data_IF_895129606276
#
_entry.id   IF_895129606276
#
_cell.length_a   1.000
_cell.length_b   1.000
_cell.length_c   1.000
_cell.angle_alpha   90.00
_cell.angle_beta   90.00
_cell.angle_gamma   90.00
#
_symmetry.space_group_name_H-M   'P 1'
#
loop_
_entity.id
_entity.type
_entity.pdbx_description
1 polymer ?
#
# COMPACT_ATOMS: atom_id res chain seq x y z
N UNK A 1 -8.86 27.17 -10.67
CA UNK A 1 -8.73 25.80 -11.13
C UNK A 1 -9.30 25.32 -9.58
N UNK A 2 -10.53 25.81 -8.64
CA UNK A 2 -10.21 25.31 -7.53
C UNK A 2 -10.77 23.80 -7.14
N UNK A 3 -11.51 23.11 -8.38
CA UNK A 3 -11.37 21.95 -8.64
C UNK A 3 -10.77 20.84 -7.95
N UNK A 4 -9.54 21.06 -8.50
CA UNK A 4 -8.36 20.33 -9.27
C UNK A 4 -7.86 20.37 -7.48
N UNK A 5 -7.79 21.56 -6.95
CA UNK A 5 -7.29 21.37 -5.07
C UNK A 5 -7.94 20.27 -4.49
N UNK A 6 -9.58 21.16 -4.33
CA UNK A 6 -10.62 20.26 -3.70
C UNK A 6 -10.30 18.64 -3.69
N UNK A 7 -10.48 18.07 -5.00
CA UNK A 7 -10.25 16.62 -5.49
C UNK A 7 -8.81 16.46 -4.63
N UNK A 8 -7.99 16.68 -4.85
CA UNK A 8 -6.24 16.27 -4.31
C UNK A 8 -6.59 16.46 -2.84
N UNK A 9 -6.88 17.52 -1.97
CA UNK A 9 -7.43 17.41 -0.56
C UNK A 9 -8.14 16.56 -0.38
N UNK A 10 -9.03 15.96 -1.21
CA UNK A 10 -9.91 15.26 -0.66
C UNK A 10 -8.84 14.05 -0.55
N UNK A 11 -8.68 13.53 -1.43
CA UNK A 11 -7.52 12.26 -1.49
C UNK A 11 -6.29 12.32 -0.42
N UNK A 12 -5.49 13.24 -0.44
CA UNK A 12 -5.10 13.44 1.11
C UNK A 12 -5.53 13.48 2.15
N UNK A 13 -7.01 13.65 2.12
CA UNK A 13 -7.43 13.51 3.69
C UNK A 13 -8.12 12.01 3.67
N UNK A 14 -8.48 11.33 2.82
CA UNK A 14 -8.74 9.77 2.57
C UNK A 14 -7.41 9.05 3.00
N UNK A 15 -6.50 9.05 2.63
CA UNK A 15 -5.15 8.48 3.16
C UNK A 15 -4.30 8.87 4.23
N UNK A 16 -5.06 10.00 4.64
CA UNK A 16 -4.45 10.14 5.92
C UNK A 16 -5.80 9.17 6.93
N UNK A 17 -6.83 9.48 6.82
CA UNK A 17 -8.08 8.11 6.78
C UNK A 17 -7.43 6.47 6.97
N UNK A 18 -7.06 6.38 5.27
CA UNK A 18 -6.83 5.09 6.29
C UNK A 18 -5.53 4.49 6.89
N UNK A 19 -4.40 5.55 7.45
CA UNK A 19 -3.47 5.87 8.29
C UNK A 19 -3.75 5.11 9.57
N UNK A 20 -4.98 6.16 9.64
CA UNK A 20 -5.37 6.28 10.99
C UNK A 20 -6.78 4.97 10.88
N UNK A 21 -6.94 4.53 10.12
CA UNK A 21 -7.66 3.08 10.18
C UNK A 21 -6.93 1.67 10.67
N UNK A 22 -5.65 1.62 9.59
CA UNK A 22 -4.49 0.99 10.29
C UNK A 22 -4.01 0.68 11.67
N UNK A 23 -3.94 1.72 11.99
CA UNK A 23 -3.45 2.50 13.54
C UNK A 23 -4.85 1.27 14.43
N UNK A 24 -5.93 2.13 14.70
CA UNK A 24 -7.10 1.74 15.42
C UNK A 24 -7.26 0.06 14.86
N UNK A 25 -6.99 -0.52 14.06
CA UNK A 25 -7.09 -2.32 13.72
C UNK A 25 -6.49 -2.75 14.15
N UNK A 26 -4.91 -2.09 14.98
CA UNK A 26 -3.94 -3.10 15.37
C UNK A 26 -3.92 -2.78 17.10
N UNK A 27 -4.40 -1.40 17.60
CA UNK A 27 -4.78 -1.15 18.99
C UNK A 27 -6.14 -2.42 19.46
N UNK A 28 -7.53 -2.09 18.17
CA UNK A 28 -8.39 -2.96 18.52
C UNK A 28 -7.91 -4.48 18.74
N UNK A 29 -6.69 -4.95 18.12
CA UNK A 29 -6.32 -5.95 18.35
C UNK A 29 -5.43 -6.63 19.91
N UNK A 30 -5.50 -5.20 20.68
CA UNK A 30 -4.30 -5.27 21.58
C UNK A 30 -2.72 -5.30 21.28
N UNK A 31 -2.79 -4.89 20.26
CA UNK A 31 -0.80 -4.60 19.46
C UNK A 31 -0.62 -3.60 19.55
N UNK A 32 0.82 -3.20 19.86
CA UNK A 32 1.02 -1.80 20.17
C UNK A 32 1.65 -1.98 18.91
N UNK A 33 1.33 -0.76 17.63
CA UNK A 33 1.55 -0.70 16.66
C UNK A 33 3.04 0.35 16.63
N UNK A 34 3.62 0.65 17.58
CA UNK A 34 4.66 1.36 17.68
C UNK A 34 6.13 0.36 17.88
N UNK A 35 5.45 -0.56 17.83
CA UNK A 35 6.62 -1.86 17.90
C UNK A 35 7.15 -2.30 16.18
N UNK A 36 5.90 -2.38 15.33
CA UNK A 36 6.12 -2.37 13.98
C UNK A 36 6.83 -1.78 13.06
N UNK A 37 7.95 -2.14 12.75
CA UNK A 37 8.95 -1.23 11.59
C UNK A 37 8.34 -1.03 10.24
N UNK A 38 7.05 0.26 10.34
CA UNK A 38 6.12 0.28 9.43
C UNK A 38 7.35 1.12 8.26
N UNK A 39 7.67 0.69 7.28
CA UNK A 39 8.38 1.04 6.34
C UNK A 39 7.99 2.38 5.49
N UNK A 40 8.81 3.14 5.61
CA UNK A 40 8.97 4.71 5.35
C UNK A 40 9.39 5.04 3.64
N UNK A 41 10.19 4.55 3.48
CA UNK A 41 10.96 4.35 2.59
C UNK A 41 10.70 4.75 0.96
N UNK A 42 9.19 4.58 0.95
CA UNK A 42 8.19 4.68 -0.19
C UNK A 42 7.86 6.12 -0.36
N UNK A 43 7.43 6.55 0.96
CA UNK A 43 7.08 8.29 0.99
C UNK A 43 8.46 9.13 0.97
N UNK A 44 9.59 8.41 1.53
CA UNK A 44 10.73 9.19 1.09
C UNK A 44 11.25 9.27 -0.50
N UNK A 45 11.17 8.55 -0.87
CA UNK A 45 11.81 8.09 -2.41
C UNK A 45 11.15 8.65 -3.46
N UNK A 46 9.73 8.85 -3.42
CA UNK A 46 8.77 9.55 -3.98
C UNK A 46 8.39 10.90 -3.53
N UNK A 47 9.41 11.60 -3.13
CA UNK A 47 9.74 12.48 -2.09
C UNK A 47 10.75 13.42 -2.65
N UNK A 48 12.06 12.46 -2.92
CA UNK A 48 13.21 12.82 -2.72
C UNK A 48 14.05 12.56 -4.23
N UNK A 49 13.05 11.83 -5.22
CA UNK A 49 13.31 11.27 -6.61
C UNK A 49 12.46 11.49 -7.80
N UNK A 50 11.54 11.86 -7.51
CA UNK A 50 10.45 12.37 -8.46
C UNK A 50 10.04 13.82 -8.43
N UNK A 51 10.01 14.37 -9.58
CA UNK A 51 8.78 15.53 -9.89
C UNK A 51 7.59 15.30 -9.28
N UNK A 52 6.51 16.24 -9.35
CA UNK A 52 5.13 16.34 -8.87
C UNK A 52 4.77 15.65 -9.65
N UNK A 53 5.09 15.70 -10.85
CA UNK A 53 3.46 15.02 -11.66
C UNK A 53 3.99 13.33 -11.96
N UNK A 54 5.57 13.06 -11.87
CA UNK A 54 5.73 11.68 -11.57
C UNK A 54 5.05 11.40 -10.48
N UNK A 55 5.05 11.71 -9.05
CA UNK A 55 4.42 11.05 -7.89
C UNK A 55 2.86 11.30 -8.33
N UNK A 56 2.10 11.53 -9.04
CA UNK A 56 0.69 11.85 -9.68
C UNK A 56 0.96 10.35 -10.39
N UNK A 57 1.66 10.49 -11.53
CA UNK A 57 1.45 8.60 -12.50
C UNK A 57 1.53 7.65 -11.35
N UNK A 58 2.87 7.92 -10.40
CA UNK A 58 2.86 6.58 -9.78
C UNK A 58 1.78 6.12 -8.53
N UNK A 59 1.16 7.06 -8.18
CA UNK A 59 0.14 7.07 -7.41
C UNK A 59 -1.18 6.59 -8.30
N UNK A 60 -1.54 7.05 -9.29
CA UNK A 60 -2.49 6.39 -10.43
C UNK A 60 -2.29 5.03 -10.52
N UNK A 61 -0.97 4.91 -10.93
CA UNK A 61 -0.32 3.46 -10.94
C UNK A 61 -0.83 2.65 -9.92
N UNK A 62 -0.44 3.08 -8.86
CA UNK A 62 -1.26 1.71 -7.51
C UNK A 62 -2.63 1.78 -7.36
N UNK A 63 -3.33 2.76 -7.65
CA UNK A 63 -4.98 3.00 -7.45
C UNK A 63 -5.61 2.21 -8.20
N UNK A 64 -5.33 2.53 -9.80
CA UNK A 64 -5.86 1.75 -10.88
C UNK A 64 -5.52 0.38 -10.75
N UNK A 65 -3.95 -0.44 -10.04
CA UNK A 65 -3.64 -1.42 -10.16
C UNK A 65 -4.26 -2.26 -8.88
N UNK A 66 -4.79 -1.79 -7.94
CA UNK A 66 -6.17 -1.96 -6.86
C UNK A 66 -7.45 -2.53 -7.45
N UNK A 67 -7.74 -2.01 -8.45
CA UNK A 67 -9.12 -2.11 -9.01
C UNK A 67 -9.74 -3.59 -9.36
N UNK A 68 -8.74 -4.54 -10.29
CA UNK A 68 -9.19 -6.05 -10.35
C UNK A 68 -10.00 -6.46 -9.07
N UNK A 69 -10.06 -7.83 -9.40
CA UNK A 69 -10.96 -8.76 -8.45
C UNK A 69 -9.94 -9.09 -7.40
N UNK A 70 -8.50 -8.84 -7.74
CA UNK A 70 -7.50 -9.71 -6.94
C UNK A 70 -6.42 -8.26 -5.73
N UNK A 71 -7.28 -7.09 -6.19
CA UNK A 71 -7.10 -6.00 -4.99
C UNK A 71 -7.82 -6.02 -4.19
N UNK A 72 -8.43 -4.58 -4.54
CA UNK A 72 -9.38 -3.62 -2.89
C UNK A 72 -10.49 -4.99 -2.71
N UNK A 73 -11.29 -5.59 -3.61
CA UNK A 73 -12.28 -6.61 -3.30
C UNK A 73 -11.55 -7.79 -2.34
N UNK A 74 -10.60 -8.58 -3.07
CA UNK A 74 -9.95 -9.59 -2.20
C UNK A 74 -9.24 -9.09 -1.03
N UNK A 75 -8.85 -8.02 -0.40
CA UNK A 75 -8.69 -7.52 0.42
C UNK A 75 -10.13 -7.20 1.42
N UNK A 76 -11.16 -6.70 0.65
CA UNK A 76 -12.76 -6.68 1.67
C UNK A 76 -12.70 -8.18 2.29
N UNK A 77 -12.65 -9.13 1.40
CA UNK A 77 -13.61 -10.30 1.41
C UNK A 77 -12.32 -11.48 2.40
N UNK A 78 -11.46 -11.03 2.96
CA UNK A 78 -10.36 -11.16 3.34
C UNK A 78 -10.32 -10.88 5.07
N UNK A 79 -10.93 -9.53 4.87
CA UNK A 79 -11.50 -8.60 6.06
C UNK A 79 -13.12 -9.38 6.67
N UNK A 80 -13.93 -9.69 5.87
CA UNK A 80 -14.84 -10.53 6.16
C UNK A 80 -14.44 -11.71 7.12
N UNK A 81 -13.88 -12.57 6.32
CA UNK A 81 -13.26 -13.97 6.56
C UNK A 81 -12.89 -14.34 7.90
N UNK A 82 -12.00 -13.17 7.96
CA UNK A 82 -11.35 -12.83 8.93
C UNK A 82 -11.74 -12.75 10.45
N UNK A 83 -12.98 -12.85 10.44
CA UNK A 83 -14.28 -12.43 11.72
C UNK A 83 -14.07 -11.34 12.16
N UNK A 84 -13.06 -10.21 12.42
CA UNK A 84 -12.68 -9.02 12.68
C UNK A 84 -13.85 -8.42 12.18
N UNK A 85 -14.77 -7.69 12.83
CA UNK A 85 -15.88 -6.72 12.49
C UNK A 85 -14.81 -5.32 11.89
N UNK A 86 -14.10 -4.90 12.46
CA UNK A 86 -13.56 -3.66 12.20
C UNK A 86 -12.65 -3.89 11.06
N UNK A 87 -11.98 -4.96 10.57
CA UNK A 87 -11.31 -5.29 9.35
C UNK A 87 -12.28 -4.71 8.00
N UNK A 88 -13.36 -5.94 8.27
CA UNK A 88 -13.97 -5.82 6.92
C UNK A 88 -14.93 -4.38 6.78
N UNK A 89 -15.41 -3.12 7.69
CA UNK A 89 -15.45 -2.16 7.65
C UNK A 89 -14.76 -1.40 7.25
N UNK A 90 -13.46 -1.50 8.14
CA UNK A 90 -12.41 -0.27 7.30
C UNK A 90 -11.68 -0.73 6.04
N UNK A 91 -12.28 -2.35 5.20
CA UNK A 91 -11.40 -2.43 4.02
C UNK A 91 -12.96 -1.75 3.14
N UNK A 92 -14.21 -1.94 3.34
CA UNK A 92 -15.03 -1.06 2.86
C UNK A 92 -15.27 0.30 2.30
N UNK A 93 -14.95 1.23 3.96
CA UNK A 93 -14.56 2.31 3.36
C UNK A 93 -13.38 2.84 2.63
N UNK A 94 -11.85 2.25 2.94
CA UNK A 94 -11.00 1.98 2.30
C UNK A 94 -11.00 1.87 0.16
N UNK A 95 -11.90 1.02 0.68
CA UNK A 95 -12.38 0.39 -0.89
C UNK A 95 -13.46 1.34 -1.57
N UNK A 96 -14.14 2.18 -1.14
CA UNK A 96 -15.00 3.28 -1.59
C UNK A 96 -14.01 4.84 -1.67
N UNK A 97 -12.98 4.79 -1.22
CA UNK A 97 -12.31 5.78 -1.45
C UNK A 97 -11.24 5.58 -2.51
N UNK A 98 -10.68 4.88 -2.80
CA UNK A 98 -10.04 4.34 -4.10
C UNK A 98 -11.05 3.96 -5.19
N UNK A 99 -12.27 3.97 -5.28
CA UNK A 99 -12.99 3.71 -6.05
C UNK A 99 -12.66 5.41 -6.97
N UNK A 100 -13.10 6.62 -5.32
CA UNK A 100 -13.53 8.10 -5.44
C UNK A 100 -11.91 8.11 -6.30
N UNK A 101 -10.58 7.83 -5.70
CA UNK A 101 -9.31 8.00 -6.25
C UNK A 101 -8.69 7.91 -7.70
N UNK A 102 -9.60 6.40 -8.11
CA UNK A 102 -9.34 6.50 -9.45
C UNK A 102 -10.07 6.91 -10.06
N UNK A 103 -10.82 7.88 -9.96
CA UNK A 103 -11.79 8.47 -10.88
C UNK A 103 -10.76 9.73 -10.42
N UNK A 104 -10.20 10.63 -9.98
CA UNK A 104 -9.49 11.54 -9.75
C UNK A 104 -8.40 11.50 -10.51
N UNK A 105 -7.83 10.31 -10.43
CA UNK A 105 -7.03 10.23 -11.56
C UNK A 105 -7.32 10.16 -13.00
N UNK A 106 -8.32 9.84 -12.80
CA UNK A 106 -8.85 9.81 -14.43
C UNK A 106 -9.02 11.37 -14.88
N UNK A 107 -9.83 12.36 -14.20
CA UNK A 107 -9.83 13.25 -14.48
C UNK A 107 -8.56 14.31 -14.16
N UNK A 108 -7.24 14.18 -14.00
CA UNK A 108 -6.55 15.03 -13.52
C UNK A 108 -5.08 14.80 -14.28
N UNK A 109 -4.98 13.10 -13.99
CA UNK A 109 -3.44 12.47 -14.64
C UNK A 109 -3.69 11.94 -15.82
N UNK A 110 -4.81 10.95 -16.66
CA UNK A 110 -4.76 10.16 -17.81
C UNK A 110 -5.44 11.54 -18.95
N UNK A 111 -6.07 12.32 -18.53
CA UNK A 111 -6.33 13.13 -20.37
C UNK A 111 -5.00 14.02 -20.47
N UNK A 112 -4.36 14.28 -19.65
CA UNK A 112 -2.52 14.79 -20.17
C UNK A 112 -2.03 13.47 -20.82
N UNK A 113 -2.66 12.32 -21.41
CA UNK A 113 -1.85 11.34 -21.71
C UNK A 113 -2.50 10.68 -23.18
N UNK A 114 -3.66 11.58 -23.30
CA UNK A 114 -4.97 10.86 -24.24
C UNK A 114 -5.67 9.94 -24.23
N UNK A 115 -4.58 8.64 -23.67
CA UNK A 115 -5.49 7.34 -23.21
C UNK A 115 -5.00 6.31 -21.77
N UNK A 116 -5.68 5.56 -21.23
CA UNK A 116 -5.59 5.06 -19.89
C UNK A 116 -3.93 4.51 -20.14
N UNK A 117 -3.82 3.89 -21.13
CA UNK A 117 -2.44 2.64 -21.49
C UNK A 117 -1.44 3.58 -21.67
N UNK A 118 -1.47 4.85 -22.40
CA UNK A 118 -0.21 5.70 -22.22
C UNK A 118 -0.15 5.84 -21.02
N UNK A 119 -1.13 6.11 -20.02
CA UNK A 119 -0.86 6.74 -18.83
C UNK A 119 -0.43 5.89 -17.83
N UNK A 120 -0.94 4.78 -18.02
CA UNK A 120 -0.11 3.56 -17.28
C UNK A 120 1.12 3.22 -17.48
N UNK A 121 2.03 3.11 -18.60
CA UNK A 121 3.00 2.79 -19.02
C UNK A 121 3.81 4.17 -18.50
N UNK A 122 3.60 4.98 -18.50
CA UNK A 122 4.08 6.13 -17.71
C UNK A 122 4.37 6.02 -16.24
N UNK A 123 2.97 5.84 -15.79
CA UNK A 123 3.43 5.06 -14.22
C UNK A 123 4.03 3.85 -13.75
N UNK A 124 4.25 3.27 -14.62
CA UNK A 124 5.37 1.85 -14.61
C UNK A 124 6.18 2.34 -14.67
N UNK A 125 7.19 3.38 -15.37
CA UNK A 125 8.30 3.41 -15.61
C UNK A 125 8.76 3.95 -14.45
N UNK A 126 7.81 5.24 -13.86
CA UNK A 126 8.22 5.80 -12.58
C UNK A 126 8.19 4.81 -11.55
N UNK A 127 7.00 3.84 -11.41
CA UNK A 127 7.20 2.94 -10.39
C UNK A 127 8.65 2.32 -10.33
N UNK A 128 8.84 1.75 -11.22
CA UNK A 128 9.80 0.92 -11.34
C UNK A 128 11.38 1.59 -11.03
N UNK A 129 11.35 2.96 -11.15
CA UNK A 129 12.45 3.48 -10.92
C UNK A 129 12.17 3.87 -9.21
N UNK A 130 10.98 4.15 -8.32
CA UNK A 130 11.15 3.98 -6.92
C UNK A 130 11.53 2.77 -6.40
N UNK A 131 11.82 1.62 -7.03
CA UNK A 131 11.88 0.22 -6.69
C UNK A 131 13.70 -0.35 -7.09
N UNK A 132 14.61 0.59 -7.51
CA UNK A 132 15.82 0.36 -7.77
C UNK A 132 16.61 0.50 -6.54
N UNK A 133 16.14 1.23 -5.71
CA UNK A 133 16.44 1.81 -4.43
C UNK A 133 16.42 0.67 -3.43
N UNK A 134 15.68 -0.93 -3.64
CA UNK A 134 15.66 -1.55 -2.62
C UNK A 134 16.82 -2.34 -2.12
N UNK A 135 17.83 -2.66 -3.01
CA UNK A 135 18.74 -3.30 -2.79
C UNK A 135 19.82 -2.34 -2.16
N UNK A 136 20.01 -1.11 -3.26
CA UNK A 136 20.81 0.03 -2.71
C UNK A 136 20.97 0.32 -1.28
N UNK A 137 19.33 0.45 -0.46
CA UNK A 137 19.68 1.10 0.90
C UNK A 137 19.85 -0.12 1.56
N UNK A 138 20.34 -1.87 1.43
CA UNK A 138 20.35 -2.96 2.02
C UNK A 138 22.00 -2.68 1.95
N UNK A 139 22.66 -2.35 1.01
CA UNK A 139 24.05 -2.84 0.67
C UNK A 139 24.61 -0.82 1.30
N UNK A 140 23.87 0.13 1.58
CA UNK A 140 24.73 0.94 2.01
C UNK A 140 24.41 0.65 3.50
N UNK A 141 23.53 -0.24 3.80
CA UNK A 141 23.71 -0.23 5.43
C UNK A 141 22.22 0.30 6.36
N UNK A 142 21.35 0.78 5.26
CA UNK A 142 20.06 1.55 5.71
C UNK A 142 19.18 0.81 6.38
N UNK A 143 18.89 -0.50 6.02
CA UNK A 143 18.23 -1.48 6.66
C UNK A 143 18.60 -3.12 5.91
N UNK A 144 18.14 -3.98 7.06
CA UNK A 144 18.24 -5.46 7.03
C UNK A 144 17.26 -5.98 6.41
N UNK A 145 16.40 -5.29 5.85
CA UNK A 145 15.05 -5.70 5.19
C UNK A 145 14.62 -6.94 6.26
N UNK A 146 14.71 -6.71 7.42
CA UNK A 146 14.33 -7.98 8.26
C UNK A 146 12.90 -8.38 8.02
N UNK A 147 12.32 -9.35 8.27
CA UNK A 147 10.99 -9.82 8.23
C UNK A 147 10.39 -9.74 9.98
N UNK A 148 9.54 -8.84 10.01
CA UNK A 148 9.50 -7.91 11.60
C UNK A 148 8.07 -9.24 11.55
N UNK A 149 6.93 -9.70 10.71
CA UNK A 149 6.11 -10.59 10.54
C UNK A 149 5.98 -11.54 11.93
N UNK A 150 6.86 -12.35 11.94
CA UNK A 150 6.42 -13.05 12.48
C UNK A 150 6.59 -13.33 14.20
N UNK A 151 7.34 -12.14 14.53
CA UNK A 151 7.40 -11.45 16.18
C UNK A 151 6.16 -10.81 16.31
N UNK A 152 5.36 -10.10 15.36
CA UNK A 152 3.91 -9.36 15.87
C UNK A 152 3.32 -10.48 15.78
N UNK A 153 3.11 -11.78 14.84
CA UNK A 153 2.18 -12.26 14.83
C UNK A 153 2.31 -13.15 16.40
N UNK A 154 3.49 -13.42 16.65
CA UNK A 154 3.89 -14.71 18.29
C UNK A 154 3.04 -13.89 19.02
N UNK A 155 3.57 -12.37 19.06
CA UNK A 155 2.79 -10.85 20.09
C UNK A 155 1.06 -11.29 20.52
N UNK A 156 0.69 -11.00 19.12
CA UNK A 156 -0.45 -11.34 18.82
C UNK A 156 -1.56 -12.53 19.37
N UNK A 157 -0.98 -13.70 18.85
CA UNK A 157 -1.04 -14.96 19.60
C UNK A 157 -0.88 -15.24 20.89
N UNK A 158 -0.05 -14.68 21.36
CA UNK A 158 0.09 -14.34 23.04
C UNK A 158 -1.17 -13.47 23.95
N UNK A 159 -1.26 -12.30 23.36
CA UNK A 159 -2.12 -11.03 23.66
C UNK A 159 -3.22 -12.19 23.82
N UNK A 160 -3.73 -13.38 22.52
CA UNK A 160 -4.76 -13.55 22.64
C UNK A 160 -5.26 -14.99 23.14
N UNK A 161 -4.27 -15.53 23.91
CA UNK A 161 -3.88 -16.60 24.17
C UNK A 161 -4.26 -17.90 23.57
N UNK A 162 -4.06 -17.81 22.47
CA UNK A 162 -3.71 -18.89 21.45
C UNK A 162 -2.57 -19.32 20.43
N UNK A 163 -2.54 -20.67 20.17
CA UNK A 163 -1.13 -21.34 19.60
C UNK A 163 -0.99 -20.43 18.06
N UNK A 164 0.38 -20.32 17.68
CA UNK A 164 0.41 -19.81 16.82
C UNK A 164 0.26 -20.91 15.57
N UNK A 165 -0.29 -20.48 14.38
CA UNK A 165 -0.08 -21.44 13.19
C UNK A 165 1.24 -21.53 12.42
N UNK A 166 2.02 -22.14 12.60
CA UNK A 166 3.52 -22.75 12.10
C UNK A 166 3.07 -21.99 10.25
N UNK A 167 2.14 -22.17 9.31
CA UNK A 167 2.08 -21.58 7.98
C UNK A 167 2.49 -19.97 8.43
N UNK A 168 1.40 -19.67 9.57
CA UNK A 168 1.67 -17.98 9.07
C UNK A 168 3.21 -17.28 9.75
N UNK A 169 3.53 -18.05 10.45
CA UNK A 169 5.24 -17.64 11.29
C UNK A 169 6.10 -18.23 10.08
N UNK A 170 5.36 -18.75 8.99
CA UNK A 170 6.42 -19.62 8.21
C UNK A 170 6.66 -18.14 6.99
N UNK A 171 5.23 -17.21 6.44
CA UNK A 171 5.56 -16.44 5.76
C UNK A 171 6.78 -14.71 5.85
N UNK A 172 7.32 -14.98 4.60
CA UNK A 172 8.51 -14.72 4.58
C UNK A 172 8.68 -13.83 3.13
N UNK A 173 7.59 -13.90 2.42
CA UNK A 173 7.63 -13.67 1.25
C UNK A 173 7.69 -12.10 1.22
N UNK A 174 9.10 -11.56 0.49
CA UNK A 174 9.15 -9.96 -0.26
C UNK A 174 8.98 -9.61 -0.98
N UNK A 175 8.58 -8.14 -1.21
CA UNK A 175 8.19 -7.83 -2.69
C UNK A 175 9.06 -7.80 -3.60
N UNK A 176 10.61 -8.17 -3.50
CA UNK A 176 11.67 -8.68 -4.42
C UNK A 176 11.10 -9.94 -4.76
N UNK A 177 10.29 -10.65 -4.08
CA UNK A 177 10.12 -12.10 -4.73
C UNK A 177 8.99 -11.88 -5.44
N UNK A 178 8.40 -11.08 -5.35
CA UNK A 178 6.71 -11.15 -5.54
C UNK A 178 6.82 -10.12 -7.06
N UNK A 179 7.41 -9.77 -7.70
CA UNK A 179 7.27 -8.84 -8.81
C UNK A 179 7.41 -9.67 -10.35
N UNK A 180 6.24 -9.59 -10.96
CA UNK A 180 6.31 -10.23 -12.03
C UNK A 180 7.70 -9.87 -13.28
N UNK A 181 7.74 -8.52 -13.40
CA UNK A 181 9.34 -7.71 -14.05
C UNK A 181 10.45 -8.52 -13.66
N UNK A 182 10.66 -8.96 -12.66
CA UNK A 182 12.02 -9.92 -12.28
C UNK A 182 11.51 -11.51 -12.58
N UNK A 183 10.43 -12.04 -13.48
CA UNK A 183 10.53 -13.17 -13.57
C UNK A 183 11.01 -13.65 -14.80
N UNK A 184 11.24 -12.49 -15.64
CA UNK A 184 12.16 -12.90 -17.04
C UNK A 184 13.43 -12.07 -16.78
N UNK A 185 14.69 -12.27 -16.53
CA UNK A 185 16.08 -13.03 -16.60
C UNK A 185 16.42 -14.60 -16.39
#
# INVERSE_FOLDING_TARGET
PWKYYRDMSRQLWDEARHAMLGEVGFISLGLDWSKIPINFTWSRNLNAQFEPWERHAVLFFIEQGLMPRTGKRYEWEVGLDSGVTLAGLFQDFDWADEVLHAQIGREWYVKEFGDLNAAMAYGDRCWSQVLSRWRTDRDEGLTEHRNWWPEIYRAACEHWGVSPDPQALAFHTTYEAVRADLKEI
#
